data_IF_365229176312
#
_entry.id   IF_365229176312
#
_cell.length_a   1.000
_cell.length_b   1.000
_cell.length_c   1.000
_cell.angle_alpha   90.00
_cell.angle_beta   90.00
_cell.angle_gamma   90.00
#
_symmetry.space_group_name_H-M   'P 1'
#
loop_
_entity.id
_entity.type
_entity.pdbx_description
1 polymer ?
#
# COMPACT_ATOMS: atom_id res chain seq x y z
N UNK A 1 -7.31 -6.04 -12.88
CA UNK A 1 -7.73 -4.90 -12.07
C UNK A 1 -7.17 -5.02 -10.77
N UNK A 2 -6.42 -4.06 -10.29
CA UNK A 2 -5.89 -4.32 -8.73
C UNK A 2 -6.57 -4.07 -8.03
N UNK A 3 -6.67 -4.60 -6.72
CA UNK A 3 -7.40 -4.07 -5.67
C UNK A 3 -7.02 -2.48 -4.71
N UNK A 4 -7.79 -1.89 -4.79
CA UNK A 4 -7.19 -0.44 -3.68
C UNK A 4 -7.69 -0.45 -2.34
N UNK A 5 -6.65 -0.88 -1.35
CA UNK A 5 -6.76 -0.59 0.11
C UNK A 5 -6.90 0.91 0.61
N UNK A 6 -7.29 1.06 2.16
CA UNK A 6 -6.75 2.57 2.66
C UNK A 6 -6.52 1.67 3.83
N UNK A 7 -5.47 2.62 3.91
CA UNK A 7 -4.43 1.99 5.38
C UNK A 7 -4.48 3.30 5.84
N UNK A 8 -4.62 3.34 7.24
CA UNK A 8 -5.04 4.44 8.05
C UNK A 8 -4.30 4.12 9.41
N UNK A 9 -3.14 5.85 10.36
CA UNK A 9 -2.46 5.53 11.11
C UNK A 9 -2.18 6.85 11.45
N UNK A 10 -1.30 7.03 13.29
CA UNK A 10 -0.99 8.24 13.72
C UNK A 10 0.58 8.49 12.92
N UNK A 11 1.18 7.79 12.40
CA UNK A 11 2.63 7.75 11.56
C UNK A 11 2.58 7.15 10.14
N UNK A 12 3.39 7.91 9.73
CA UNK A 12 3.49 7.60 8.24
C UNK A 12 4.64 6.60 7.93
N UNK A 13 5.83 6.43 8.36
CA UNK A 13 6.49 5.65 8.42
C UNK A 13 6.18 4.29 8.69
N UNK A 14 5.49 4.12 9.96
CA UNK A 14 5.07 2.75 10.53
C UNK A 14 3.70 2.26 9.27
N UNK A 15 3.31 2.70 8.67
CA UNK A 15 2.05 2.29 7.62
C UNK A 15 2.49 2.28 6.68
N UNK A 16 4.08 2.81 6.20
CA UNK A 16 4.75 2.38 5.05
C UNK A 16 5.53 0.93 5.37
N UNK A 17 6.15 0.57 6.31
CA UNK A 17 6.41 -0.64 6.92
C UNK A 17 5.29 -1.84 7.08
N UNK A 18 4.31 -1.34 7.29
CA UNK A 18 3.13 -2.26 7.50
C UNK A 18 2.54 -3.05 5.82
N UNK A 19 2.31 -1.57 5.39
CA UNK A 19 2.23 -1.85 3.98
C UNK A 19 3.19 -3.32 3.48
N UNK A 20 4.40 -2.84 3.43
CA UNK A 20 5.52 -3.96 3.06
C UNK A 20 5.70 -5.18 3.91
N UNK A 21 5.14 -5.62 5.48
CA UNK A 21 4.76 -6.88 5.76
C UNK A 21 3.41 -7.51 5.57
N UNK A 22 2.11 -6.83 5.19
CA UNK A 22 1.56 -7.39 5.09
C UNK A 22 1.01 -7.55 3.56
N UNK A 23 1.12 -6.29 2.64
CA UNK A 23 0.65 -6.72 1.78
C UNK A 23 2.29 -7.38 0.78
N UNK A 24 3.14 -7.05 1.00
CA UNK A 24 5.01 -7.56 0.42
C UNK A 24 4.78 -6.54 -0.85
N UNK A 25 6.49 -7.03 -1.54
CA UNK A 25 7.30 -6.17 -2.34
C UNK A 25 5.91 -5.62 -3.77
N UNK A 26 4.58 -6.82 -4.30
CA UNK A 26 3.90 -5.78 -5.23
C UNK A 26 3.14 -4.85 -5.38
N UNK A 27 2.85 -4.02 -3.28
CA UNK A 27 1.91 -3.53 -3.03
C UNK A 27 2.12 -2.32 -3.44
N UNK A 28 1.96 -1.08 -4.32
CA UNK A 28 1.62 0.19 -4.55
C UNK A 28 1.39 1.35 -4.03
N UNK A 29 1.74 2.09 -3.33
CA UNK A 29 0.89 3.20 -2.54
C UNK A 29 1.35 4.23 -4.03
N UNK A 30 0.02 4.40 -4.19
CA UNK A 30 -0.69 5.33 -4.97
C UNK A 30 -0.76 6.58 -4.61
N UNK A 31 -1.37 7.14 -3.43
CA UNK A 31 -2.04 8.14 -2.50
C UNK A 31 -0.78 8.00 -1.01
N UNK A 32 -0.81 9.16 -0.12
CA UNK A 32 -0.33 9.24 1.16
C UNK A 32 -1.32 10.90 1.16
N UNK A 33 -2.31 10.51 2.61
CA UNK A 33 -3.03 11.92 2.81
C UNK A 33 -2.46 12.10 4.21
N UNK A 34 -2.57 13.68 4.71
CA UNK A 34 -1.93 13.76 5.76
C UNK A 34 -3.64 14.75 6.55
N UNK A 35 -4.71 13.71 7.14
CA UNK A 35 -5.84 14.04 7.62
C UNK A 35 -5.68 14.70 9.28
N UNK A 36 -6.18 15.75 9.14
CA UNK A 36 -6.21 16.39 10.33
C UNK A 36 -7.51 16.79 11.22
N UNK A 37 -7.91 15.95 11.79
CA UNK A 37 -9.61 16.28 12.57
C UNK A 37 -9.36 17.41 13.55
N UNK A 38 -9.90 18.04 13.07
CA UNK A 38 -10.43 19.12 14.38
C UNK A 38 -11.41 19.74 15.00
N UNK A 39 -11.88 19.36 16.38
CA UNK A 39 -13.25 19.45 16.71
C UNK A 39 -13.81 21.04 16.50
N UNK A 40 -15.27 21.05 16.14
CA UNK A 40 -16.15 21.84 16.31
C UNK A 40 -15.56 22.91 17.60
N UNK A 41 -14.70 24.09 17.64
CA UNK A 41 -13.97 25.00 18.76
C UNK A 41 -12.68 24.50 18.73
N UNK A 42 -12.06 24.04 18.31
CA UNK A 42 -10.53 24.50 18.10
C UNK A 42 -9.33 23.10 18.84
N UNK A 43 -10.35 22.30 20.07
CA UNK A 43 -9.24 21.79 20.86
C UNK A 43 -9.02 20.48 21.21
N UNK A 44 -9.28 20.21 20.03
CA UNK A 44 -8.95 18.62 19.55
C UNK A 44 -8.80 18.09 18.44
N UNK A 45 -7.43 18.67 17.80
CA UNK A 45 -6.30 17.99 16.68
C UNK A 45 -5.88 17.19 16.40
N UNK A 46 -6.43 15.98 16.17
CA UNK A 46 -6.12 14.34 15.55
C UNK A 46 -5.81 14.69 14.35
N UNK A 47 -4.34 14.31 14.17
CA UNK A 47 -4.06 13.99 13.24
C UNK A 47 -3.45 12.67 12.58
N UNK A 48 -3.93 12.01 11.80
CA UNK A 48 -3.95 10.88 11.13
C UNK A 48 -3.51 10.88 9.71
N UNK A 49 -2.77 9.91 8.82
CA UNK A 49 -2.34 9.53 7.76
C UNK A 49 -3.18 8.49 7.18
N UNK A 50 -3.42 8.61 5.95
CA UNK A 50 -3.87 7.61 5.26
C UNK A 50 -3.37 7.55 3.85
N UNK A 51 -3.14 5.96 3.62
CA UNK A 51 -2.71 5.56 2.41
C UNK A 51 -3.42 4.62 1.45
N UNK A 52 -3.58 5.41 0.15
CA UNK A 52 -4.76 4.26 -0.83
C UNK A 52 -3.17 3.40 -1.65
N UNK A 53 -3.57 2.28 -1.00
CA UNK A 53 -2.48 1.12 -1.79
C UNK A 53 -3.50 0.30 -3.22
N UNK A 54 -2.15 0.24 -4.28
CA UNK A 54 -2.78 -0.18 -4.83
C UNK A 54 -1.95 -1.72 -5.46
N UNK A 55 -2.63 -2.60 -5.01
CA UNK A 55 -2.28 -4.21 -5.16
C UNK A 55 -2.39 -5.13 -6.34
N UNK A 56 -1.21 -4.96 -7.12
CA UNK A 56 -1.38 -5.61 -8.31
C UNK A 56 -1.88 -7.34 -8.48
N UNK A 57 -2.55 -7.77 -9.01
CA UNK A 57 -2.75 -9.23 -8.70
C UNK A 57 -1.32 -9.70 -9.20
N UNK A 58 -0.38 -10.69 -8.46
CA UNK A 58 0.49 -11.22 -8.98
C UNK A 58 -0.03 -11.68 -10.63
N UNK A 59 0.61 -11.49 -11.61
CA UNK A 59 1.10 -11.69 -12.97
C UNK A 59 1.62 -13.33 -12.65
N UNK A 60 1.03 -14.07 -13.10
CA UNK A 60 1.53 -15.36 -12.78
C UNK A 60 2.15 -15.58 -13.94
N UNK A 61 3.64 -15.12 -13.33
CA UNK A 61 4.33 -15.45 -14.67
C UNK A 61 4.93 -16.59 -15.06
N UNK A 62 4.33 -16.78 -16.50
CA UNK A 62 4.50 -18.67 -17.22
C UNK A 62 6.60 -18.24 -16.78
N UNK A 63 7.11 -19.84 -16.15
CA UNK A 63 8.27 -20.09 -15.84
C UNK A 63 8.43 -20.43 -17.13
N UNK A 64 9.17 -19.17 -18.00
CA UNK A 64 9.66 -19.49 -19.06
C UNK A 64 10.95 -20.77 -19.12
N UNK A 65 10.25 -21.98 -19.52
CA UNK A 65 11.07 -23.06 -19.62
C UNK A 65 11.36 -23.06 -20.94
N UNK A 66 13.38 -22.72 -20.67
CA UNK A 66 14.14 -22.48 -21.78
C UNK A 66 14.46 -24.34 -22.18
N UNK A 67 13.80 -24.81 -23.11
CA UNK A 67 13.94 -25.92 -23.43
C UNK A 67 14.89 -25.72 -24.28
N UNK A 68 16.25 -26.11 -23.65
CA UNK A 68 17.27 -26.45 -24.64
C UNK A 68 16.70 -27.26 -26.21
N UNK A 69 17.04 -27.01 -27.07
CA UNK A 69 17.43 -27.93 -28.23
C UNK A 69 18.77 -28.57 -28.66
N UNK A 70 18.87 -29.93 -28.13
CA UNK A 70 20.49 -30.58 -28.08
C UNK A 70 20.34 -30.89 -29.98
N UNK A 71 21.09 -30.46 -30.69
CA UNK A 71 21.22 -31.14 -32.22
C UNK A 71 21.81 -32.66 -32.02
#
# INVERSE_FOLDING_TARGET
MGERLLLEGADLAGLIVRVREELGPGARIVRAEKVRSGGFGGFFARERYELTIDVPEPARTPRRRFTRPTA
#
